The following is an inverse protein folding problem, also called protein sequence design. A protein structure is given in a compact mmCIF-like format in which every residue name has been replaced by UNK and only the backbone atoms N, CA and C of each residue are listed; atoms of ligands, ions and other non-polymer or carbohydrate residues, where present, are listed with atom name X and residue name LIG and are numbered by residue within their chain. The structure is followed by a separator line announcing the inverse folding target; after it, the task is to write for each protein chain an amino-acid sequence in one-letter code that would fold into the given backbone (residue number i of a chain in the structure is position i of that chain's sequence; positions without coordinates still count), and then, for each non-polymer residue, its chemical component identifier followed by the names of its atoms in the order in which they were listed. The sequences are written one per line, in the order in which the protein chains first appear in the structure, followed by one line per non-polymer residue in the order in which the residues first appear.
data_IF_226073261176
#
_entry.id   IF_226073261176
#
_cell.length_a   1.000
_cell.length_b   1.000
_cell.length_c   1.000
_cell.angle_alpha   90.00
_cell.angle_beta   90.00
_cell.angle_gamma   90.00
#
_symmetry.space_group_name_H-M   'P 1'
#
loop_
_entity.id
_entity.type
_entity.pdbx_description
1 polymer ?
#
# COMPACT_ATOMS: atom_id res chain seq x y z
N UNK A 1 3.89 27.98 6.37
CA UNK A 1 4.05 28.05 4.88
C UNK A 1 3.48 28.96 4.51
N UNK A 2 1.84 29.33 5.20
CA UNK A 2 1.21 30.44 5.13
C UNK A 2 1.45 32.15 5.84
N UNK A 3 2.26 31.59 6.92
CA UNK A 3 2.39 32.51 7.76
C UNK A 3 3.75 33.26 7.30
N UNK A 4 4.47 32.41 6.66
CA UNK A 4 5.60 32.95 6.11
C UNK A 4 5.37 33.54 4.73
N UNK A 5 4.27 33.63 3.56
CA UNK A 5 4.17 34.17 2.74
C UNK A 5 3.18 35.36 2.91
N UNK A 6 1.75 35.36 3.67
CA UNK A 6 1.27 36.33 4.07
C UNK A 6 1.30 36.68 5.82
N UNK A 7 1.90 37.45 5.85
CA UNK A 7 2.25 38.05 7.04
C UNK A 7 1.20 38.90 7.52
N UNK A 8 1.08 38.89 8.81
CA UNK A 8 -0.11 39.67 9.36
C UNK A 8 -0.45 40.90 9.57
N UNK A 9 0.72 41.91 9.55
CA UNK A 9 1.32 43.23 9.28
C UNK A 9 1.30 43.49 7.80
N UNK A 10 1.03 42.97 6.95
CA UNK A 10 1.02 43.34 5.45
C UNK A 10 -0.25 43.06 4.75
N UNK A 11 -0.64 44.28 4.48
CA UNK A 11 -1.85 44.00 2.85
C UNK A 11 -1.73 43.09 2.65
N UNK A 12 -2.61 42.68 2.01
CA UNK A 12 -3.29 41.56 0.91
C UNK A 12 -1.90 41.75 -0.33
N UNK A 13 -2.05 43.10 -1.11
CA UNK A 13 -1.41 43.37 -1.88
C UNK A 13 0.04 43.27 -1.98
N UNK A 14 0.89 42.55 -0.76
CA UNK A 14 2.24 42.40 0.03
C UNK A 14 2.37 40.99 -0.24
N UNK A 15 1.20 40.26 -0.61
CA UNK A 15 1.12 38.23 -0.03
C UNK A 15 1.80 37.75 -1.33
N UNK A 16 2.67 36.64 -0.84
CA UNK A 16 3.04 36.27 -1.93
C UNK A 16 2.33 35.35 -2.23
N UNK A 17 0.76 35.33 -2.44
CA UNK A 17 -0.55 34.55 -3.00
C UNK A 17 0.43 33.79 -3.96
N UNK A 18 0.86 33.60 -5.33
CA UNK A 18 1.57 32.81 -5.87
C UNK A 18 2.54 31.68 -5.42
N UNK A 19 2.81 31.92 -3.93
CA UNK A 19 4.20 31.20 -3.61
C UNK A 19 3.24 29.89 -2.54
N UNK A 20 1.86 30.64 -2.70
CA UNK A 20 0.80 29.88 -1.50
C UNK A 20 0.00 28.58 -2.63
N UNK A 21 -0.74 29.54 -3.97
CA UNK A 21 -1.01 28.53 -5.02
C UNK A 21 0.09 27.38 -5.64
N UNK A 22 1.03 27.80 -5.54
CA UNK A 22 2.09 26.89 -5.94
C UNK A 22 2.29 25.87 -4.91
N UNK A 23 2.75 26.10 -3.74
CA UNK A 23 2.72 25.20 -2.81
C UNK A 23 1.63 23.87 -3.07
N UNK A 24 0.25 24.66 -2.62
CA UNK A 24 -0.76 24.01 -3.03
C UNK A 24 -0.73 22.84 -4.01
N UNK A 25 -0.68 23.24 -5.14
CA UNK A 25 -0.59 22.62 -5.75
C UNK A 25 0.84 21.67 -6.07
N UNK A 26 1.79 21.52 -5.13
CA UNK A 26 2.92 20.80 -5.27
C UNK A 26 2.56 19.46 -4.32
N UNK A 27 1.64 20.04 -3.12
CA UNK A 27 1.07 19.28 -2.58
C UNK A 27 -0.09 18.29 -3.05
N UNK A 28 -0.80 18.75 -3.64
CA UNK A 28 -2.10 17.98 -4.12
C UNK A 28 -1.56 17.61 -5.88
N UNK A 29 -0.87 18.38 -6.67
CA UNK A 29 -0.98 17.95 -7.89
C UNK A 29 -1.80 18.30 -8.68
N UNK A 30 -2.97 19.26 -8.11
CA UNK A 30 -3.89 19.87 -9.13
C UNK A 30 -3.68 21.65 -8.91
N UNK A 31 -4.70 22.31 -9.83
CA UNK A 31 -4.04 23.42 -9.59
C UNK A 31 -5.74 24.60 -9.52
N UNK A 32 -5.92 23.94 -8.37
CA UNK A 32 -7.77 24.46 -8.11
C UNK A 32 -7.34 24.90 -7.34
N UNK A 33 -7.02 25.10 -6.47
CA UNK A 33 -6.34 26.06 -5.20
C UNK A 33 -5.92 27.30 -5.77
N UNK A 34 -6.48 28.59 -5.28
CA UNK A 34 -6.06 30.02 -5.76
C UNK A 34 -6.38 30.91 -4.07
N UNK A 35 -5.63 31.20 -3.80
CA UNK A 35 -5.77 32.73 -2.57
C UNK A 35 -6.81 33.72 -2.80
N UNK A 36 -6.16 34.14 -4.23
CA UNK A 36 -7.06 35.39 -4.87
C UNK A 36 -8.53 35.15 -5.08
N UNK A 37 -9.01 33.49 -5.14
CA UNK A 37 -10.74 33.25 -4.84
C UNK A 37 -11.41 33.07 -3.66
N UNK A 38 -10.24 33.35 -2.62
CA UNK A 38 -10.97 33.10 -1.07
C UNK A 38 -11.42 34.27 -0.83
N UNK A 39 -12.44 34.31 0.45
CA UNK A 39 -12.56 35.68 1.14
C UNK A 39 -11.72 35.92 2.68
N UNK A 40 -10.66 36.05 2.26
CA UNK A 40 -10.07 36.55 3.14
C UNK A 40 -9.72 37.70 4.29
N UNK A 41 -10.73 38.49 4.17
CA UNK A 41 -10.51 39.68 5.49
C UNK A 41 -9.01 40.73 5.29
N UNK A 42 -8.31 40.41 4.64
CA UNK A 42 -6.69 40.71 4.72
C UNK A 42 -6.13 39.93 6.28
N UNK A 43 -6.87 38.60 6.57
CA UNK A 43 -6.40 37.89 7.94
C UNK A 43 -5.84 36.65 7.14
N UNK A 44 -4.60 36.06 7.55
CA UNK A 44 -4.22 34.97 7.07
C UNK A 44 -4.17 34.04 7.30
N UNK A 45 -4.55 34.08 8.50
CA UNK A 45 -5.87 32.43 9.12
C UNK A 45 -6.67 32.26 8.75
N UNK A 46 -7.75 32.81 7.83
CA UNK A 46 -8.57 32.54 7.12
C UNK A 46 -7.74 32.10 5.44
N UNK A 47 -6.63 32.33 5.18
CA UNK A 47 -6.13 31.81 4.16
C UNK A 47 -6.22 30.10 4.48
N UNK A 48 -4.90 29.93 5.90
CA UNK A 48 -5.00 29.00 6.23
C UNK A 48 -6.03 27.94 6.98
N UNK A 49 -7.11 27.88 6.91
CA UNK A 49 -8.04 27.03 7.02
C UNK A 49 -8.72 26.92 5.68
N UNK A 50 -9.08 28.23 4.49
CA UNK A 50 -9.36 27.24 3.30
C UNK A 50 -8.51 26.68 3.05
N UNK A 51 -7.44 26.71 3.14
CA UNK A 51 -6.33 26.06 2.58
C UNK A 51 -5.77 24.46 3.17
N UNK A 52 -6.28 24.35 4.73
CA UNK A 52 -6.50 23.25 5.16
C UNK A 52 -7.67 22.16 4.85
N UNK A 53 -9.23 23.34 4.74
CA UNK A 53 -10.73 22.37 4.49
C UNK A 53 -10.42 22.08 2.76
N UNK A 54 -9.71 22.60 1.98
CA UNK A 54 -9.80 22.13 0.92
C UNK A 54 -8.31 20.81 1.26
N UNK A 55 -7.12 20.44 1.20
CA UNK A 55 -6.73 19.54 1.76
C UNK A 55 -7.55 18.51 2.11
N UNK A 56 -7.90 18.38 3.17
CA UNK A 56 -8.95 17.59 3.89
C UNK A 56 -9.99 17.27 3.10
N UNK A 57 -10.88 18.37 2.18
CA UNK A 57 -11.82 17.84 0.80
C UNK A 57 -11.18 16.76 0.38
N UNK A 58 -10.07 16.81 -0.21
CA UNK A 58 -9.15 15.92 -1.00
C UNK A 58 -8.71 14.40 -0.51
N UNK A 59 -8.78 14.60 1.23
CA UNK A 59 -8.75 13.63 1.67
C UNK A 59 -10.15 12.40 1.84
N UNK A 60 -10.66 13.21 2.39
CA UNK A 60 -12.23 12.63 2.46
C UNK A 60 -12.86 12.23 0.94
N UNK A 61 -12.47 13.07 -0.26
CA UNK A 61 -13.19 11.70 -1.40
C UNK A 61 -11.95 10.98 -1.64
N UNK A 62 -11.00 10.86 -1.26
CA UNK A 62 -9.98 9.56 -1.34
C UNK A 62 -10.47 8.20 -0.45
N UNK A 63 -11.22 8.54 0.94
CA UNK A 63 -11.32 7.88 1.57
C UNK A 63 -13.16 7.33 1.54
N UNK A 64 -13.67 8.08 0.88
CA UNK A 64 -14.95 7.61 0.17
C UNK A 64 -14.94 6.80 -0.54
N UNK A 65 -13.78 7.33 -1.51
CA UNK A 65 -14.11 6.29 -2.41
C UNK A 65 -13.27 4.53 -2.35
N UNK A 66 -12.41 4.81 -1.35
CA UNK A 66 -11.73 3.14 -1.08
C UNK A 66 -12.52 3.07 0.11
N UNK A 67 -12.90 3.62 1.12
CA UNK A 67 -13.75 2.93 2.15
C UNK A 67 -12.68 3.00 3.42
N UNK A 68 -13.03 3.40 4.80
CA UNK A 68 -12.10 3.50 5.76
C UNK A 68 -11.03 2.38 6.15
N UNK A 69 -11.38 1.19 5.99
CA UNK A 69 -9.92 -0.28 6.15
C UNK A 69 -8.95 0.40 5.06
N UNK A 70 -9.32 0.16 4.40
CA UNK A 70 -8.57 0.46 2.63
C UNK A 70 -7.76 1.34 2.82
N UNK A 71 -8.75 2.83 3.24
CA UNK A 71 -7.53 3.65 3.59
C UNK A 71 -6.95 3.89 4.36
N UNK A 72 -7.08 3.53 5.79
CA UNK A 72 -6.05 2.75 6.99
C UNK A 72 -4.75 2.55 6.47
N UNK A 73 -5.31 1.22 5.56
CA UNK A 73 -4.20 0.44 5.31
C UNK A 73 -3.32 1.06 4.16
N UNK A 74 -3.53 1.58 3.19
CA UNK A 74 -2.86 2.80 2.44
C UNK A 74 -2.05 3.51 3.31
N UNK A 75 -2.86 4.60 4.25
CA UNK A 75 -1.80 5.61 4.87
C UNK A 75 -0.62 4.60 5.41
N UNK A 76 -0.56 3.70 6.32
CA UNK A 76 0.40 2.77 6.44
C UNK A 76 1.33 2.11 5.96
N UNK A 77 0.80 1.82 5.05
CA UNK A 77 2.20 1.50 3.38
C UNK A 77 2.80 2.43 3.39
N UNK A 78 2.37 3.94 2.98
CA UNK A 78 3.06 4.95 2.45
C UNK A 78 3.81 5.44 3.68
N UNK A 79 3.46 5.45 4.91
CA UNK A 79 4.00 5.95 5.83
C UNK A 79 5.45 5.33 6.35
N UNK A 80 4.94 3.95 6.56
CA UNK A 80 6.18 2.81 6.19
C UNK A 80 7.42 2.94 5.39
N UNK A 81 6.82 2.98 3.80
CA UNK A 81 8.39 3.37 2.86
C UNK A 81 8.53 4.83 2.95
N UNK A 82 7.98 5.95 3.44
CA UNK A 82 8.44 7.02 3.76
C UNK A 82 9.65 6.84 5.02
N UNK A 83 9.26 6.35 6.28
CA UNK A 83 10.05 6.07 7.30
C UNK A 83 11.52 5.38 6.94
N UNK A 84 11.25 4.30 6.22
CA UNK A 84 12.38 3.36 5.51
C UNK A 84 12.95 4.25 4.64
N UNK A 85 12.73 5.06 4.24
CA UNK A 85 13.44 5.72 2.86
C UNK A 85 14.65 6.97 3.48
N UNK A 86 13.31 7.74 4.51
CA UNK A 86 14.78 8.96 4.97
C UNK A 86 14.74 8.53 6.26
N UNK A 87 14.80 7.31 6.99
CA UNK A 87 15.73 6.91 8.39
C UNK A 87 16.81 6.43 7.75
N UNK A 88 17.24 5.58 6.63
CA UNK A 88 18.20 5.19 6.06
C UNK A 88 19.18 6.38 5.36
N UNK A 89 18.59 7.18 4.76
CA UNK A 89 18.88 8.74 4.17
C UNK A 89 19.58 9.50 5.64
N UNK A 90 19.42 9.24 6.92
CA UNK A 90 19.20 9.87 8.28
C UNK A 90 20.15 9.25 8.82
N UNK A 91 20.51 8.24 8.73
CA UNK A 91 22.11 7.16 9.46
C UNK A 91 22.99 7.46 8.30
N UNK A 92 22.83 7.78 7.09
CA UNK A 92 23.96 8.29 6.46
C UNK A 92 24.26 9.47 6.59
N UNK A 93 23.63 10.08 7.32
CA UNK A 93 23.90 11.81 7.62
C UNK A 93 24.60 11.32 8.59
N UNK A 94 24.34 10.73 9.90
CA UNK A 94 24.74 10.67 10.90
C UNK A 94 26.11 10.35 10.86
N UNK A 95 26.45 9.17 10.15
CA UNK A 95 28.03 8.82 9.93
C UNK A 95 28.66 10.25 9.44
N UNK A 96 28.00 10.30 8.52
CA UNK A 96 29.01 11.88 7.70
C UNK A 96 29.37 12.79 8.99
N UNK A 97 27.72 13.33 9.70
CA UNK A 97 28.42 14.13 10.75
C UNK A 97 29.57 13.52 11.60
N UNK A 98 29.75 12.26 12.41
CA UNK A 98 30.23 11.59 12.90
C UNK A 98 32.00 11.97 12.66
N UNK A 99 31.88 11.73 11.11
CA UNK A 99 33.12 11.50 10.97
C UNK A 99 33.70 13.21 10.67
N UNK A 100 32.83 13.53 10.41
CA UNK A 100 33.52 15.77 10.30
C UNK A 100 33.96 16.07 11.45
N UNK A 101 32.72 16.01 12.61
CA UNK A 101 32.69 16.61 14.04
C UNK A 101 33.91 16.87 14.58
N UNK A 102 35.13 15.86 14.49
CA UNK A 102 36.32 15.78 14.84
C UNK A 102 37.15 17.37 14.47
N UNK A 103 37.08 17.34 13.35
CA UNK A 103 37.54 18.79 12.66
C UNK A 103 36.72 20.13 13.18
N UNK A 104 36.14 20.09 14.17
CA UNK A 104 35.64 21.32 14.87
C UNK A 104 36.02 21.38 16.42
N UNK A 105 36.92 20.42 16.82
CA UNK A 105 37.67 20.61 17.55
C UNK A 105 38.54 21.97 17.56
N UNK A 106 39.62 21.82 16.33
CA UNK A 106 40.28 22.70 16.21
C UNK A 106 39.85 24.39 16.42
N UNK A 107 38.44 24.82 16.31
CA UNK A 107 38.23 26.03 16.37
C UNK A 107 37.38 26.21 18.41
N UNK A 108 38.18 25.42 19.08
CA UNK A 108 37.80 25.73 20.13
C UNK A 108 36.39 25.54 20.67
N UNK A 109 35.10 24.46 20.09
CA UNK A 109 34.14 23.89 20.21
C UNK A 109 33.98 22.64 20.44
N UNK A 110 33.18 22.50 21.59
CA UNK A 110 33.00 20.68 22.53
C UNK A 110 32.72 20.42 21.27
N UNK A 111 33.65 19.22 20.41
CA UNK A 111 33.03 18.28 19.60
C UNK A 111 31.51 17.54 19.69
N UNK A 112 31.18 17.25 21.17
CA UNK A 112 30.66 16.37 21.39
C UNK A 112 29.13 17.43 21.72
N UNK A 113 28.93 18.60 21.90
CA UNK A 113 28.18 19.50 22.35
C UNK A 113 27.92 19.79 20.89
N UNK A 114 28.84 19.82 19.63
CA UNK A 114 28.14 20.24 18.20
C UNK A 114 27.63 19.31 18.31
N UNK A 115 27.79 17.93 18.01
CA UNK A 115 27.75 16.47 17.83
C UNK A 115 26.18 16.68 18.03
N UNK A 116 25.97 16.79 19.42
CA UNK A 116 24.41 16.53 20.05
C UNK A 116 23.48 17.90 19.02
N UNK A 117 23.77 19.19 19.13
CA UNK A 117 23.38 20.32 17.81
C UNK A 117 22.87 19.48 17.10
N UNK A 118 23.65 18.97 15.89
CA UNK A 118 23.46 19.35 15.08
C UNK A 118 22.88 17.93 14.69
N UNK A 119 22.94 16.79 15.54
CA UNK A 119 22.30 15.90 15.19
C UNK A 119 20.94 16.17 15.57
N UNK A 120 20.71 16.48 16.64
CA UNK A 120 19.03 17.08 16.83
C UNK A 120 18.16 18.04 16.36
N UNK A 121 18.88 18.68 15.27
CA UNK A 121 18.70 19.78 13.85
C UNK A 121 18.05 18.66 12.95
N UNK A 122 19.15 17.61 12.82
CA UNK A 122 18.86 17.00 11.72
C UNK A 122 18.21 16.23 11.99
N UNK A 123 17.37 15.97 12.83
CA UNK A 123 16.60 14.84 13.62
C UNK A 123 14.98 15.71 13.53
N UNK A 124 15.11 16.66 14.15
CA UNK A 124 13.77 17.62 13.34
C UNK A 124 13.46 17.64 11.86
N UNK A 125 14.92 17.88 10.93
CA UNK A 125 14.50 18.13 9.37
C UNK A 125 14.36 16.73 9.42
N UNK A 126 14.55 15.65 9.67
CA UNK A 126 13.85 14.38 9.29
C UNK A 126 12.34 14.20 9.52
N UNK A 127 11.81 14.29 10.69
CA UNK A 127 10.55 14.37 11.33
C UNK A 127 9.63 14.99 10.33
N UNK A 128 9.91 16.63 10.13
CA UNK A 128 9.31 17.66 9.18
C UNK A 128 9.25 17.06 8.14
N UNK A 129 10.40 16.69 7.37
CA UNK A 129 10.25 16.06 5.63
C UNK A 129 9.41 14.90 5.46
N UNK A 130 9.67 14.22 6.27
CA UNK A 130 8.55 12.55 6.96
C UNK A 130 7.01 12.93 6.64
N UNK A 131 6.85 13.83 7.35
CA UNK A 131 5.25 14.36 7.33
C UNK A 131 5.23 15.43 5.89
N UNK A 132 5.99 15.79 5.51
CA UNK A 132 5.75 16.30 4.24
C UNK A 132 5.40 15.74 3.12
N UNK A 133 6.46 14.77 3.49
CA UNK A 133 6.15 13.63 2.12
C UNK A 133 5.25 12.56 2.18
N UNK A 134 4.94 12.16 3.36
CA UNK A 134 3.23 11.84 3.74
C UNK A 134 2.30 12.40 3.02
N UNK A 135 2.11 13.70 3.49
CA UNK A 135 0.80 14.38 3.22
C UNK A 135 0.88 14.86 1.24
N UNK A 136 1.70 14.88 0.78
CA UNK A 136 2.05 15.10 -0.13
C UNK A 136 2.04 13.59 -1.46
N UNK A 137 2.61 12.77 -0.82
CA UNK A 137 2.04 11.09 -1.50
C UNK A 137 1.13 11.04 -1.59
N UNK A 138 0.12 11.03 -0.48
CA UNK A 138 -1.12 10.75 0.15
C UNK A 138 -2.04 11.50 -0.69
N UNK A 139 -1.99 12.64 -1.01
CA UNK A 139 -2.29 13.82 -1.86
C UNK A 139 -2.59 13.73 -3.37
N UNK A 140 -1.27 13.08 -3.60
CA UNK A 140 -1.21 13.02 -5.08
C UNK A 140 -1.48 11.81 -5.59
N UNK A 141 -1.83 10.90 -4.73
CA UNK A 141 -2.43 9.70 -5.13
C UNK A 141 -3.30 9.20 -5.93
N UNK A 142 -2.92 8.64 -6.67
CA UNK A 142 -4.27 9.14 -7.69
C UNK A 142 -5.11 7.22 -7.86
N UNK A 143 -6.34 7.34 -7.53
CA UNK A 143 -7.24 5.66 -7.07
C UNK A 143 -7.97 5.40 -8.27
N UNK A 144 -6.99 4.50 -9.20
CA UNK A 144 -7.73 3.87 -10.20
C UNK A 144 -8.32 2.72 -9.58
N UNK A 145 -9.62 2.72 -9.20
CA UNK A 145 -10.56 1.32 -9.18
C UNK A 145 -10.74 1.04 -10.63
N UNK A 146 -10.00 -0.25 -10.60
CA UNK A 146 -10.33 -1.23 -11.35
C UNK A 146 -11.79 -2.18 -10.93
N UNK A 147 -12.99 -1.22 -11.91
CA UNK A 147 -14.08 -1.94 -11.51
C UNK A 147 -13.96 -3.15 -12.67
N UNK A 148 -13.74 -4.49 -11.77
CA UNK A 148 -13.49 -5.59 -12.51
C UNK A 148 -15.76 -5.87 -12.87
N UNK A 149 -15.55 -5.70 -14.24
CA UNK A 149 -17.05 -5.76 -14.57
C UNK A 149 -17.49 -7.14 -13.64
N UNK A 150 -18.69 -6.86 -12.92
CA UNK A 150 -19.59 -7.82 -12.34
C UNK A 150 -19.86 -9.06 -13.13
N UNK A 151 -19.05 -9.91 -13.19
CA UNK A 151 -19.53 -11.50 -14.20
C UNK A 151 -20.83 -11.26 -14.30
N UNK A 152 -21.63 -10.72 -15.40
CA UNK A 152 -22.98 -11.30 -15.77
C UNK A 152 -23.25 -12.58 -15.32
N UNK A 153 -24.23 -12.99 -13.97
CA UNK A 153 -24.66 -14.61 -13.74
C UNK A 153 -25.18 -15.13 -15.04
N UNK A 154 -24.18 -15.82 -15.63
CA UNK A 154 -24.44 -16.14 -16.88
C UNK A 154 -25.77 -17.06 -16.15
N UNK A 155 -26.87 -16.76 -16.47
CA UNK A 155 -27.98 -17.67 -15.90
C UNK A 155 -27.45 -19.54 -16.54
N UNK A 156 -27.33 -20.08 -15.75
CA UNK A 156 -26.92 -21.99 -16.15
C UNK A 156 -27.85 -22.60 -16.95
N UNK A 157 -28.96 -22.02 -17.08
CA UNK A 157 -29.97 -22.75 -17.81
C UNK A 157 -30.17 -22.15 -18.98
N UNK A 158 -29.75 -21.35 -19.78
CA UNK A 158 -29.71 -20.88 -21.24
C UNK A 158 -28.90 -21.38 -22.28
N UNK A 159 -28.11 -22.60 -21.82
CA UNK A 159 -27.34 -23.35 -22.95
C UNK A 159 -28.18 -24.39 -22.94
N UNK A 160 -28.96 -25.07 -21.58
CA UNK A 160 -29.46 -26.30 -21.88
C UNK A 160 -31.23 -26.52 -22.02
N UNK A 161 -31.57 -25.23 -22.73
CA UNK A 161 -32.80 -25.44 -23.12
C UNK A 161 -32.50 -25.99 -25.10
N UNK A 162 -31.95 -27.28 -25.49
CA UNK A 162 -31.78 -27.63 -26.51
C UNK A 162 -33.33 -28.16 -26.92
N UNK A 163 -34.06 -27.81 -27.24
CA UNK A 163 -35.61 -28.63 -27.75
C UNK A 163 -35.45 -29.56 -28.51
N UNK A 164 -35.24 -31.10 -27.94
CA UNK A 164 -35.15 -32.05 -28.65
C UNK A 164 -36.64 -32.44 -29.76
N UNK A 165 -36.74 -32.29 -30.89
CA UNK A 165 -37.72 -32.71 -31.89
C UNK A 165 -38.23 -34.24 -31.28
N UNK A 166 -39.61 -34.36 -31.02
CA UNK A 166 -39.90 -35.43 -30.53
C UNK A 166 -39.77 -37.04 -31.37
N UNK A 167 -39.49 -36.82 -32.56
CA UNK A 167 -39.01 -37.72 -33.46
C UNK A 167 -37.95 -38.74 -32.65
N UNK A 168 -36.55 -38.24 -32.06
CA UNK A 168 -35.57 -38.94 -31.44
C UNK A 168 -36.03 -39.53 -30.13
N UNK A 169 -36.90 -40.61 -29.98
CA UNK A 169 -37.43 -41.69 -28.92
C UNK A 169 -36.18 -41.98 -28.72
N UNK A 170 -35.55 -42.07 -27.50
CA UNK A 170 -34.75 -43.15 -26.81
C UNK A 170 -34.79 -44.19 -26.75
N UNK A 171 -34.31 -44.92 -27.53
CA UNK A 171 -33.87 -46.73 -27.53
C UNK A 171 -33.32 -47.17 -26.05
N UNK A 172 -34.23 -48.20 -25.58
CA UNK A 172 -34.12 -48.85 -24.19
C UNK A 172 -32.01 -48.82 -23.91
N UNK A 173 -31.53 -49.39 -25.33
CA UNK A 173 -30.05 -49.28 -24.77
C UNK A 173 -29.69 -47.75 -23.99
N UNK A 174 -30.07 -46.89 -24.41
CA UNK A 174 -29.38 -45.39 -23.71
C UNK A 174 -29.76 -45.41 -22.12
N UNK A 175 -30.95 -46.04 -21.58
CA UNK A 175 -31.04 -46.25 -20.48
C UNK A 175 -30.36 -46.87 -19.32
N UNK A 176 -29.32 -47.69 -20.27
CA UNK A 176 -28.71 -48.13 -18.95
C UNK A 176 -27.07 -47.43 -19.06
N UNK A 177 -27.00 -46.74 -19.68
CA UNK A 177 -25.76 -45.59 -19.42
C UNK A 177 -25.47 -44.41 -19.03
N UNK A 178 -26.48 -44.24 -17.79
CA UNK A 178 -26.49 -43.36 -17.05
C UNK A 178 -25.70 -44.06 -15.88
N UNK A 179 -24.86 -42.24 -15.55
CA UNK A 179 -23.43 -42.04 -14.84
C UNK A 179 -24.53 -41.88 -13.14
N UNK A 180 -24.26 -42.78 -12.11
CA UNK A 180 -24.73 -42.78 -10.81
C UNK A 180 -24.95 -41.37 -9.83
N UNK A 181 -24.84 -40.52 -10.40
CA UNK A 181 -24.61 -38.93 -9.80
C UNK A 181 -26.01 -38.30 -10.23
N UNK A 182 -27.26 -39.45 -10.34
CA UNK A 182 -28.80 -38.73 -10.46
C UNK A 182 -29.01 -39.48 -8.96
N UNK A 183 -28.82 -40.32 -8.68
CA UNK A 183 -29.08 -40.77 -7.23
C UNK A 183 -29.31 -40.10 -6.07
N UNK A 184 -28.02 -38.77 -5.82
CA UNK A 184 -27.79 -38.18 -5.05
C UNK A 184 -28.84 -37.11 -4.36
N UNK A 185 -29.88 -36.60 -5.53
CA UNK A 185 -30.46 -35.41 -5.45
C UNK A 185 -31.63 -35.76 -4.73
N UNK A 186 -31.88 -36.90 -4.35
CA UNK A 186 -33.27 -37.75 -3.32
C UNK A 186 -33.07 -37.29 -1.91
N UNK A 187 -31.82 -37.24 -1.77
CA UNK A 187 -31.38 -37.36 -0.15
C UNK A 187 -31.00 -35.82 1.02
N UNK A 188 -31.62 -34.75 -0.18
CA UNK A 188 -31.98 -33.38 0.55
C UNK A 188 -31.07 -32.74 1.51
N UNK A 189 -29.19 -33.57 1.09
CA UNK A 189 -28.02 -33.00 1.41
C UNK A 189 -27.36 -32.21 0.63
N UNK A 190 -27.38 -30.94 1.48
CA UNK A 190 -26.66 -30.06 0.51
C UNK A 190 -25.47 -30.15 0.27
N UNK A 191 -24.92 -29.91 -0.57
CA UNK A 191 -23.15 -30.22 -0.76
C UNK A 191 -22.72 -29.61 -0.29
N UNK A 192 -21.18 -29.59 0.86
CA UNK A 192 -20.63 -29.24 1.93
C UNK A 192 -19.47 -28.31 0.63
N UNK A 193 -18.97 -27.29 0.85
CA UNK A 193 -17.74 -26.15 0.26
C UNK A 193 -16.86 -27.51 0.37
N UNK A 194 -16.28 -27.79 -1.09
CA UNK A 194 -15.15 -28.56 -0.78
C UNK A 194 -13.76 -27.75 -0.32
N UNK A 195 -12.76 -28.40 0.25
CA UNK A 195 -11.82 -27.95 1.13
C UNK A 195 -10.94 -27.65 -0.62
N UNK A 196 -10.28 -26.53 0.13
CA UNK A 196 -9.02 -26.37 -1.18
C UNK A 196 -8.18 -27.85 -1.43
N UNK A 197 -8.07 -28.51 -2.54
CA UNK A 197 -7.13 -29.27 -2.59
C UNK A 197 -5.57 -28.67 -2.31
N UNK A 198 -4.60 -29.59 -1.58
CA UNK A 198 -3.33 -29.33 -1.48
C UNK A 198 -2.49 -29.00 -2.74
N UNK A 199 -1.51 -27.88 -3.07
CA UNK A 199 -1.21 -27.51 -4.05
C UNK A 199 -0.01 -28.61 -3.78
N UNK A 200 0.34 -29.37 -4.90
CA UNK A 200 1.13 -30.69 -5.32
C UNK A 200 2.50 -29.64 -5.25
N UNK A 201 3.47 -29.27 -4.55
CA UNK A 201 4.56 -28.76 -4.96
C UNK A 201 5.67 -29.54 -5.81
N UNK A 202 5.85 -29.49 -6.85
CA UNK A 202 6.81 -30.26 -7.71
C UNK A 202 7.99 -29.71 -7.73
N UNK A 203 8.56 -30.84 -6.61
CA UNK A 203 9.85 -30.30 -6.87
C UNK A 203 10.89 -30.44 -8.18
N UNK A 204 12.04 -29.71 -8.18
CA UNK A 204 12.86 -29.19 -9.61
C UNK A 204 13.54 -30.71 -9.34
N UNK A 205 13.79 -31.25 -10.79
CA UNK A 205 14.35 -32.30 -10.87
C UNK A 205 15.68 -31.73 -10.81
N UNK A 206 16.16 -30.92 -10.46
CA UNK A 206 17.84 -30.54 -10.37
C UNK A 206 18.13 -30.49 -9.14
N UNK A 207 17.41 -30.29 -7.57
CA UNK A 207 17.34 -30.01 -6.78
C UNK A 207 18.33 -31.25 -6.19
N UNK A 208 19.65 -31.03 -5.68
CA UNK A 208 20.07 -32.26 -5.00
C UNK A 208 19.23 -32.82 -3.58
N UNK A 209 18.12 -32.14 -3.04
CA UNK A 209 17.93 -32.68 -2.36
C UNK A 209 16.17 -32.95 -2.79
N UNK A 210 16.16 -33.17 -3.83
CA UNK A 210 14.81 -33.26 -4.40
C UNK A 210 13.77 -34.80 -3.50
N UNK A 211 14.69 -35.85 -3.19
CA UNK A 211 14.47 -37.38 -2.42
C UNK A 211 14.81 -37.36 -1.42
N UNK A 212 14.55 -36.41 -0.61
CA UNK A 212 15.17 -36.71 0.99
C UNK A 212 13.44 -36.13 1.07
N UNK A 213 12.85 -37.37 2.27
CA UNK A 213 12.27 -36.75 3.31
C UNK A 213 12.33 -35.45 4.29
N UNK A 214 11.26 -35.10 4.64
CA UNK A 214 11.37 -33.97 5.61
C UNK A 214 11.79 -34.55 6.91
N UNK A 215 11.54 -36.20 7.23
CA UNK A 215 12.12 -36.87 8.42
C UNK A 215 13.22 -37.16 8.36
N UNK A 216 14.02 -37.61 7.61
CA UNK A 216 14.90 -38.29 6.90
C UNK A 216 16.69 -37.54 7.17
N UNK A 217 17.49 -38.16 7.81
CA UNK A 217 19.09 -37.85 8.10
C UNK A 217 19.62 -36.82 7.01
N UNK A 218 19.55 -35.70 7.15
CA UNK A 218 20.05 -34.59 6.33
C UNK A 218 21.23 -34.92 5.42
N UNK A 219 21.47 -35.32 4.86
CA UNK A 219 22.82 -35.54 3.68
C UNK A 219 23.41 -34.95 3.83
N UNK A 220 24.12 -33.99 4.68
CA UNK A 220 24.82 -33.07 4.95
C UNK A 220 26.22 -33.05 6.00
N UNK A 221 25.33 -34.59 6.40
CA UNK A 221 26.44 -35.40 7.47
C UNK A 221 26.11 -34.78 9.33
N UNK A 222 25.31 -33.93 9.20
CA UNK A 222 25.04 -33.16 10.46
C UNK A 222 24.27 -34.36 11.78
N UNK A 223 23.72 -35.54 11.29
CA UNK A 223 23.43 -35.89 11.86
C UNK A 223 21.38 -35.23 12.74
N UNK A 224 20.99 -34.48 11.95
CA UNK A 224 19.92 -33.85 11.96
C UNK A 224 19.18 -33.85 10.85
N UNK A 225 17.45 -34.04 11.33
CA UNK A 225 16.61 -34.58 10.38
C UNK A 225 16.70 -33.59 9.19
N UNK A 226 16.20 -33.45 8.39
CA UNK A 226 16.41 -33.00 7.16
C UNK A 226 15.48 -31.30 7.49
N UNK A 227 14.50 -31.56 7.78
CA UNK A 227 13.75 -30.20 8.18
C UNK A 227 14.32 -29.22 9.49
N UNK A 228 15.29 -29.65 10.26
CA UNK A 228 16.12 -29.46 11.28
C UNK A 228 16.94 -28.78 10.78
N UNK A 229 17.69 -28.80 9.61
CA UNK A 229 19.09 -28.52 8.91
C UNK A 229 18.29 -28.06 7.30
N UNK A 230 18.96 -28.14 6.29
CA UNK A 230 18.41 -27.51 5.11
C UNK A 230 17.18 -27.63 4.61
N UNK A 231 16.00 -28.29 5.37
CA UNK A 231 15.10 -28.26 4.95
C UNK A 231 14.36 -26.81 5.72
N UNK A 232 15.04 -26.12 6.23
CA UNK A 232 14.37 -25.17 7.44
C UNK A 232 14.18 -24.15 6.56
N UNK A 233 14.17 -23.90 5.06
CA UNK A 233 14.57 -22.71 4.08
C UNK A 233 13.76 -22.65 3.02
N UNK A 234 12.97 -23.85 2.46
CA UNK A 234 12.01 -24.76 2.19
C UNK A 234 10.71 -24.20 2.05
N UNK A 235 10.26 -23.71 3.13
CA UNK A 235 8.88 -23.43 2.79
C UNK A 235 8.46 -21.90 2.54
#
# INVERSE_FOLDING_TARGET
MVEENCPERAAFDDWDVKAVDTWAAGMTGNNDFHVASIEHDDEPENVADALTEYLEGIYAEKENLLGADMMRNLESQVMLRIIDTRWMAHLAEMDYLKTGIGLRAFAQRDPLVEYKNEAYAAFQRLTASMYEDYLRTLLRLQIAVKQEPIPEERNPLEGRLSYSKPEDALTESDIKAAPAAAQAVQAGEAPKPAAPKPTTYVKDKNDPFANVGRNDPCPCGSGKKFKKCHGMYQD
#
